data_IF_952011520880
#
_entry.id   IF_952011520880
#
_cell.length_a   1.000
_cell.length_b   1.000
_cell.length_c   1.000
_cell.angle_alpha   90.00
_cell.angle_beta   90.00
_cell.angle_gamma   90.00
#
_symmetry.space_group_name_H-M   'P 1'
#
loop_
_entity.id
_entity.type
_entity.pdbx_description
1 polymer ?
#
# COMPACT_ATOMS: atom_id res chain seq x y z
N UNK A 1 -17.86 5.72 13.75
CA UNK A 1 -16.65 5.82 14.29
C UNK A 1 -15.34 5.87 13.59
N UNK A 2 -14.71 7.06 14.53
CA UNK A 2 -13.43 7.47 14.44
C UNK A 2 -12.27 6.82 13.91
N UNK A 3 -11.47 6.97 12.93
CA UNK A 3 -10.49 6.34 13.09
C UNK A 3 -9.10 6.92 12.53
N UNK A 4 -8.29 7.02 13.43
CA UNK A 4 -6.52 8.26 13.82
C UNK A 4 -6.09 6.99 12.53
N UNK A 5 -5.34 8.11 11.45
CA UNK A 5 -4.59 7.45 10.52
C UNK A 5 -2.70 7.43 11.44
N UNK A 6 -2.26 5.98 11.52
CA UNK A 6 -0.65 5.65 11.55
C UNK A 6 -0.19 5.45 10.73
N UNK A 7 -0.88 4.20 9.62
CA UNK A 7 0.10 3.35 8.65
C UNK A 7 -0.83 4.24 7.51
N UNK A 8 -0.20 4.52 6.28
CA UNK A 8 -0.84 4.72 5.37
C UNK A 8 0.10 4.21 3.94
N UNK A 9 -0.88 3.43 2.85
CA UNK A 9 -0.57 2.74 2.13
C UNK A 9 -0.82 3.44 0.84
N UNK A 10 0.81 4.05 -0.23
CA UNK A 10 0.98 4.66 -1.17
C UNK A 10 0.76 4.07 -2.37
N UNK A 11 -0.12 4.07 -3.36
CA UNK A 11 0.72 3.37 -4.67
C UNK A 11 0.30 4.34 -6.00
N UNK A 12 0.80 5.56 -6.37
CA UNK A 12 0.18 6.33 -7.13
C UNK A 12 0.92 6.78 -8.58
N UNK A 13 0.25 6.50 -9.47
CA UNK A 13 0.61 6.60 -10.50
C UNK A 13 1.61 8.07 -11.41
N UNK A 14 0.97 9.20 -10.79
CA UNK A 14 1.40 10.30 -11.17
C UNK A 14 1.77 10.69 -9.34
N UNK A 15 3.25 11.26 -9.60
CA UNK A 15 3.87 11.14 -8.33
C UNK A 15 3.58 12.38 -7.86
N UNK A 16 3.46 13.56 -8.39
CA UNK A 16 2.92 14.86 -7.82
C UNK A 16 1.45 14.78 -7.11
N UNK A 17 0.31 13.66 -7.23
CA UNK A 17 -0.94 14.10 -6.93
C UNK A 17 -0.49 13.60 -5.45
N UNK A 18 -0.11 13.59 -4.68
CA UNK A 18 0.52 13.42 -3.24
C UNK A 18 1.16 14.59 -2.76
N UNK A 19 1.42 15.36 -3.29
CA UNK A 19 2.75 16.38 -2.52
C UNK A 19 1.93 17.46 -1.45
N UNK A 20 0.40 17.39 -1.49
CA UNK A 20 -0.70 18.39 -1.05
C UNK A 20 -1.04 17.11 0.45
N UNK A 21 -0.25 16.37 0.29
CA UNK A 21 -1.01 15.31 1.54
C UNK A 21 0.36 15.01 2.35
N UNK A 22 1.77 14.94 1.49
CA UNK A 22 2.70 14.26 2.77
C UNK A 22 2.93 15.56 3.84
N UNK A 23 2.66 17.22 3.90
CA UNK A 23 3.18 17.75 4.99
C UNK A 23 1.82 17.47 6.17
N UNK A 24 1.08 17.08 5.92
CA UNK A 24 -0.34 16.08 6.47
C UNK A 24 -0.01 15.09 7.27
N UNK A 25 0.49 13.99 6.43
CA UNK A 25 0.66 13.39 6.71
C UNK A 25 2.10 12.99 7.85
N UNK A 26 3.31 14.02 7.56
CA UNK A 26 4.02 14.38 8.82
C UNK A 26 3.60 15.39 9.89
N UNK A 27 2.94 15.79 9.85
CA UNK A 27 1.95 16.54 11.22
C UNK A 27 1.74 15.62 12.14
N UNK A 28 1.27 14.66 11.04
CA UNK A 28 0.25 13.84 12.44
C UNK A 28 1.12 12.31 12.77
N UNK A 29 2.43 12.66 11.79
CA UNK A 29 3.64 11.05 12.32
C UNK A 29 2.89 10.21 11.60
N UNK A 30 2.92 10.03 10.79
CA UNK A 30 1.79 8.72 10.08
C UNK A 30 3.22 8.22 9.14
N UNK A 31 3.16 7.08 9.29
CA UNK A 31 4.34 6.07 8.87
C UNK A 31 3.76 5.64 7.41
N UNK A 32 4.57 5.70 6.23
CA UNK A 32 4.37 6.05 4.82
C UNK A 32 4.59 4.78 4.64
N UNK A 33 3.98 3.80 4.01
CA UNK A 33 4.56 2.48 3.12
C UNK A 33 3.85 2.76 1.29
N UNK A 34 4.92 2.60 0.42
CA UNK A 34 4.74 2.97 -0.82
C UNK A 34 5.55 2.13 -1.84
N UNK A 35 5.17 1.94 -2.98
CA UNK A 35 5.74 0.93 -4.25
C UNK A 35 7.04 1.70 -4.39
N UNK A 36 7.79 0.93 -5.07
CA UNK A 36 9.27 1.29 -4.99
C UNK A 36 9.35 3.08 -5.43
N UNK A 37 8.98 3.20 -6.54
CA UNK A 37 8.84 4.42 -7.49
C UNK A 37 8.33 5.46 -6.74
N UNK A 38 7.44 5.36 -6.15
CA UNK A 38 6.71 6.15 -5.06
C UNK A 38 7.66 7.07 -3.68
N UNK A 39 7.74 5.72 -2.74
CA UNK A 39 8.90 5.55 -2.11
C UNK A 39 9.78 6.53 -2.27
N UNK A 40 10.79 6.25 -3.72
CA UNK A 40 11.94 7.07 -3.64
C UNK A 40 11.44 8.41 -4.20
N UNK A 41 10.56 9.18 -4.57
CA UNK A 41 10.04 10.13 -5.06
C UNK A 41 9.33 10.38 -3.43
N UNK A 42 8.91 10.20 -2.80
CA UNK A 42 8.59 10.81 -1.18
C UNK A 42 9.83 10.91 -0.82
N UNK A 43 10.98 10.25 -0.65
CA UNK A 43 11.89 10.64 -0.08
C UNK A 43 12.72 11.54 -0.75
N UNK A 44 12.93 11.54 -2.05
CA UNK A 44 13.39 13.01 -2.58
C UNK A 44 12.87 14.35 -2.26
N UNK A 45 11.67 14.04 -1.82
CA UNK A 45 10.83 15.29 -1.29
C UNK A 45 11.11 15.45 0.28
N UNK A 46 12.23 14.89 0.81
CA UNK A 46 12.66 14.54 2.25
C UNK A 46 11.47 13.85 3.87
N UNK A 47 10.33 13.41 2.89
CA UNK A 47 9.89 12.76 4.02
C UNK A 47 10.00 10.87 3.94
N UNK A 48 10.03 10.41 5.40
CA UNK A 48 10.25 8.84 5.45
C UNK A 48 8.99 8.10 4.89
N UNK A 49 9.45 7.23 4.11
CA UNK A 49 8.68 6.35 3.23
C UNK A 49 9.68 4.89 3.00
N UNK A 50 8.79 3.81 3.50
CA UNK A 50 9.14 2.24 3.24
C UNK A 50 8.57 1.75 2.29
N UNK A 51 9.27 1.67 1.37
CA UNK A 51 9.06 0.33 0.21
C UNK A 51 8.68 -0.61 0.81
N UNK A 52 7.22 -1.20 -0.21
CA UNK A 52 6.42 -2.51 0.23
C UNK A 52 6.74 -3.87 -1.04
N UNK A 53 7.65 -3.37 -1.82
CA UNK A 53 7.91 -4.35 -3.05
C UNK A 53 8.54 -5.28 -2.80
N UNK A 54 8.46 -6.63 -2.69
CA UNK A 54 8.93 -7.82 -2.34
C UNK A 54 9.55 -8.48 -3.79
N UNK A 55 11.00 -8.63 -3.53
CA UNK A 55 11.62 -8.78 -4.17
C UNK A 55 11.83 -9.60 -5.46
N UNK A 56 10.49 -9.87 -5.96
CA UNK A 56 9.61 -11.22 -6.99
C UNK A 56 8.54 -9.74 -7.60
N UNK A 57 8.91 -9.16 -8.93
CA UNK A 57 7.75 -8.07 -9.76
C UNK A 57 6.94 -8.79 -10.99
N UNK A 58 7.67 -10.35 -11.30
CA UNK A 58 6.97 -10.80 -12.83
C UNK A 58 6.80 -9.91 -13.72
N UNK A 59 8.35 -9.17 -14.03
CA UNK A 59 8.11 -7.90 -15.37
C UNK A 59 7.09 -6.80 -14.44
N UNK A 60 7.08 -6.45 -13.27
CA UNK A 60 6.01 -5.02 -13.03
C UNK A 60 4.68 -5.65 -12.40
N UNK A 61 4.57 -7.22 -13.04
CA UNK A 61 2.99 -7.44 -12.81
C UNK A 61 2.34 -7.44 -11.74
N UNK A 62 3.24 -8.81 -10.70
CA UNK A 62 2.86 -8.78 -9.28
C UNK A 62 3.38 -7.64 -8.20
N UNK A 63 3.98 -6.68 -8.46
CA UNK A 63 4.98 -6.06 -7.50
C UNK A 63 3.95 -5.60 -6.33
N UNK A 64 2.94 -4.89 -6.55
CA UNK A 64 1.87 -4.78 -4.99
C UNK A 64 1.10 -6.13 -4.96
N UNK A 65 1.19 -7.30 -5.38
CA UNK A 65 0.53 -8.66 -5.29
C UNK A 65 1.23 -9.33 -3.94
N UNK A 66 1.26 -8.60 -2.60
CA UNK A 66 2.00 -9.45 -2.05
C UNK A 66 0.93 -9.43 -0.41
N UNK A 67 0.91 -10.92 -0.19
CA UNK A 67 0.20 -11.28 0.98
C UNK A 67 0.07 -10.32 2.03
N UNK A 68 1.39 -10.03 2.56
CA UNK A 68 1.69 -8.73 3.82
C UNK A 68 0.96 -7.83 3.64
N UNK A 69 0.63 -7.08 2.17
CA UNK A 69 0.04 -6.02 2.33
C UNK A 69 -1.16 -5.85 2.52
N UNK A 70 -1.82 -7.18 1.90
CA UNK A 70 -3.60 -7.77 1.68
C UNK A 70 -3.79 -7.90 3.05
N UNK A 71 -2.83 -8.81 3.94
CA UNK A 71 -3.30 -8.84 5.33
C UNK A 71 -3.57 -7.32 5.92
N UNK A 72 -2.88 -6.83 5.61
CA UNK A 72 -2.96 -5.70 6.35
C UNK A 72 -3.81 -4.41 6.45
N UNK A 73 -4.37 -4.51 5.07
CA UNK A 73 -5.15 -3.77 4.49
C UNK A 73 -6.39 -4.78 5.13
N UNK A 74 -7.18 -6.27 4.81
CA UNK A 74 -7.89 -6.94 5.11
C UNK A 74 -8.59 -7.20 6.15
N UNK A 75 -7.31 -7.30 7.32
CA UNK A 75 -7.80 -7.38 8.91
C UNK A 75 -8.62 -6.62 9.27
N UNK A 76 -10.31 -7.43 9.20
CA UNK A 76 -10.87 -6.73 10.39
C UNK A 76 -10.70 -6.92 12.26
N UNK A 77 -10.39 -5.25 12.78
CA UNK A 77 -9.83 -5.05 13.96
C UNK A 77 -10.75 -5.61 14.68
N UNK A 78 -12.19 -5.86 14.48
CA UNK A 78 -12.66 -6.78 15.21
C UNK A 78 -12.55 -7.86 15.74
N UNK A 79 -11.98 -8.75 14.92
CA UNK A 79 -11.66 -10.07 14.87
C UNK A 79 -10.33 -10.07 15.74
N UNK A 80 -9.75 -10.17 17.10
CA UNK A 80 -9.21 -11.30 17.57
C UNK A 80 -8.22 -11.91 16.56
N UNK A 81 -8.56 -13.09 15.70
CA UNK A 81 -7.65 -14.24 15.25
C UNK A 81 -7.44 -13.26 13.92
N UNK A 82 -7.98 -12.19 13.12
CA UNK A 82 -6.81 -11.74 12.25
C UNK A 82 -5.89 -10.73 12.96
N UNK A 83 -5.80 -10.44 14.23
CA UNK A 83 -4.70 -9.64 14.81
C UNK A 83 -3.57 -10.70 14.97
N UNK A 84 -4.27 -11.70 15.17
CA UNK A 84 -2.77 -12.45 15.86
C UNK A 84 -2.36 -13.14 15.03
N UNK A 85 -3.06 -13.17 13.67
CA UNK A 85 -2.25 -13.71 12.29
C UNK A 85 -1.44 -12.72 12.03
N UNK A 86 -1.73 -11.36 12.08
CA UNK A 86 -0.95 -10.80 11.58
C UNK A 86 0.40 -10.71 12.34
N UNK A 87 0.24 -10.63 14.02
CA UNK A 87 1.74 -10.65 14.71
C UNK A 87 2.18 -11.85 14.43
N UNK A 88 1.94 -12.82 14.43
CA UNK A 88 2.25 -14.17 13.67
C UNK A 88 3.00 -14.22 12.29
N UNK A 89 2.25 -13.28 11.28
CA UNK A 89 3.43 -13.40 10.42
C UNK A 89 4.49 -12.06 10.57
N UNK A 90 4.26 -11.30 11.56
CA UNK A 90 5.22 -10.54 11.43
C UNK A 90 6.53 -11.21 12.47
N UNK A 91 6.32 -12.31 13.38
CA UNK A 91 7.25 -13.20 13.75
C UNK A 91 8.12 -14.31 12.73
N UNK A 92 7.45 -14.51 12.31
CA UNK A 92 7.65 -15.20 11.14
C UNK A 92 9.31 -14.89 9.77
N UNK A 93 8.41 -13.41 9.50
CA UNK A 93 9.59 -12.53 9.00
C UNK A 93 10.63 -12.11 9.60
N UNK A 94 10.36 -11.55 10.77
CA UNK A 94 12.17 -11.29 11.80
C UNK A 94 12.70 -12.54 11.86
N UNK A 95 12.14 -14.09 11.75
CA UNK A 95 12.88 -15.20 12.08
C UNK A 95 13.53 -15.59 10.26
N UNK A 96 12.77 -15.40 9.71
CA UNK A 96 13.21 -15.84 8.08
C UNK A 96 14.82 -14.64 7.70
N UNK A 97 14.65 -13.30 8.19
CA UNK A 97 15.12 -12.41 7.91
C UNK A 97 16.58 -12.37 8.61
N UNK A 98 16.66 -13.25 10.46
CA UNK A 98 17.69 -13.61 11.30
C UNK A 98 18.54 -15.18 10.32
N UNK A 99 17.48 -15.70 9.79
CA UNK A 99 18.29 -17.12 9.47
C UNK A 99 19.02 -16.36 8.30
N UNK A 100 18.36 -15.93 7.36
CA UNK A 100 19.17 -15.15 5.99
C UNK A 100 20.52 -14.49 6.83
N UNK A 101 20.36 -13.76 7.55
CA UNK A 101 21.91 -13.29 7.84
C UNK A 101 22.88 -14.35 8.40
N UNK A 102 22.00 -15.46 9.33
CA UNK A 102 23.44 -16.07 9.71
C UNK A 102 24.17 -16.81 8.83
N UNK A 103 23.24 -17.52 7.62
CA UNK A 103 23.66 -18.15 6.34
C UNK A 103 25.10 -17.32 5.59
N UNK A 104 24.37 -16.11 5.52
CA UNK A 104 25.89 -14.78 5.11
C UNK A 104 26.93 -14.87 5.46
N UNK A 105 26.65 -15.13 7.23
CA UNK A 105 28.12 -15.44 7.90
C UNK A 105 28.96 -15.86 7.84
N UNK A 106 27.95 -17.10 8.30
CA UNK A 106 28.61 -18.67 7.60
C UNK A 106 28.93 -19.09 6.64
N UNK A 107 30.66 -18.84 5.89
CA UNK A 107 30.99 -18.75 5.30
C UNK A 107 30.17 -20.38 4.39
N UNK A 108 30.09 -20.72 3.38
CA UNK A 108 30.08 -21.98 2.26
C UNK A 108 29.82 -21.14 0.87
N UNK A 109 30.91 -21.81 0.21
CA UNK A 109 31.34 -21.37 -1.15
C UNK A 109 30.66 -22.28 -2.31
N UNK A 110 29.29 -21.67 -2.41
CA UNK A 110 28.80 -22.28 -3.17
C UNK A 110 27.84 -21.27 -4.30
N UNK A 111 28.51 -20.90 -5.92
CA UNK A 111 27.42 -19.80 -6.44
C UNK A 111 26.08 -19.80 -6.65
N UNK A 112 25.41 -19.37 -5.79
CA UNK A 112 23.56 -18.93 -5.36
C UNK A 112 23.97 -17.76 -6.58
N UNK A 113 23.37 -17.42 -7.47
CA UNK A 113 23.45 -16.14 -8.35
C UNK A 113 23.11 -15.15 -7.55
N UNK A 114 24.07 -13.61 -7.39
CA UNK A 114 24.50 -12.87 -6.56
C UNK A 114 22.43 -11.97 -6.67
N UNK A 115 21.67 -12.52 -6.30
CA UNK A 115 20.85 -11.01 -6.32
C UNK A 115 21.81 -9.82 -5.19
N UNK A 116 21.51 -9.03 -6.19
CA UNK A 116 22.37 -7.74 -5.86
C UNK A 116 21.54 -7.24 -4.55
N UNK A 117 22.61 -7.14 -3.29
CA UNK A 117 21.96 -6.82 -1.86
C UNK A 117 21.55 -5.59 -2.10
N UNK A 118 20.11 -5.80 -1.43
CA UNK A 118 19.38 -4.86 -0.96
C UNK A 118 19.62 -5.29 0.62
N UNK A 119 20.30 -4.37 1.66
CA UNK A 119 20.50 -4.78 3.04
C UNK A 119 18.93 -5.46 3.65
N UNK A 120 19.45 -6.81 4.48
CA UNK A 120 18.37 -7.28 4.93
C UNK A 120 17.74 -6.49 6.29
N UNK A 121 16.62 -5.98 6.25
CA UNK A 121 16.09 -4.87 7.23
C UNK A 121 15.18 -5.70 8.52
N UNK A 122 16.17 -5.13 9.32
CA UNK A 122 15.43 -5.77 10.80
C UNK A 122 14.21 -4.99 10.57
N UNK A 123 13.25 -6.28 10.46
CA UNK A 123 11.72 -6.03 10.63
C UNK A 123 11.12 -5.79 11.97
N UNK A 124 11.05 -4.95 12.16
CA UNK A 124 10.01 -4.77 13.96
C UNK A 124 8.41 -5.43 14.15
N UNK A 125 8.05 -5.56 14.94
CA UNK A 125 7.31 -6.33 15.05
C UNK A 125 5.93 -5.13 15.02
N UNK A 126 6.10 -3.95 15.08
CA UNK A 126 5.30 -2.72 14.50
C UNK A 126 5.21 -2.40 13.37
N UNK A 127 5.93 -3.00 12.48
CA UNK A 127 5.75 -2.95 10.87
C UNK A 127 4.51 -3.74 10.53
N UNK A 128 4.28 -4.34 10.93
CA UNK A 128 2.72 -5.65 11.06
C UNK A 128 1.56 -5.07 11.31
N UNK A 129 1.37 -3.76 11.62
CA UNK A 129 0.29 -3.24 11.93
C UNK A 129 -0.90 -2.99 10.59
N UNK A 130 -2.09 -3.09 10.68
CA UNK A 130 -2.79 -2.71 9.50
C UNK A 130 -3.14 -1.70 9.53
N UNK A 131 -3.28 -1.00 7.96
CA UNK A 131 -3.25 -0.19 7.25
C UNK A 131 -4.29 0.54 8.15
N UNK A 132 -4.41 2.11 7.87
CA UNK A 132 -5.60 3.15 8.20
C UNK A 132 -6.25 3.75 7.20
N UNK A 133 -4.80 3.42 6.14
CA UNK A 133 -5.50 4.28 4.60
C UNK A 133 -4.52 3.48 3.65
N UNK A 134 -5.30 4.18 2.60
CA UNK A 134 -5.02 3.18 1.20
C UNK A 134 -5.29 4.32 0.06
N UNK A 135 -3.98 5.20 -0.81
CA UNK A 135 -3.80 6.04 -1.94
C UNK A 135 -3.30 5.31 -2.94
N UNK A 136 -4.31 4.85 -3.53
CA UNK A 136 -4.03 4.52 -5.02
C UNK A 136 -4.26 4.81 -6.52
N UNK A 137 -3.24 5.29 -6.99
CA UNK A 137 -3.81 5.98 -8.86
C UNK A 137 -3.32 4.96 -9.54
N UNK A 138 -4.33 4.51 -10.73
CA UNK A 138 -4.06 4.01 -11.50
C UNK A 138 -3.22 4.25 -12.58
N UNK A 139 -2.80 3.50 -13.30
CA UNK A 139 -2.35 3.97 -14.59
C UNK A 139 -3.61 4.30 -16.09
N UNK A 140 -3.61 4.71 -16.20
CA UNK A 140 -4.46 5.08 -17.90
C UNK A 140 -4.47 3.93 -18.75
N UNK A 141 -5.42 3.75 -19.29
CA UNK A 141 -5.28 3.03 -20.47
C UNK A 141 -4.39 3.36 -21.28
N UNK A 142 -4.06 2.60 -21.94
CA UNK A 142 -2.85 2.83 -23.10
C UNK A 142 -4.09 1.50 -24.14
N UNK A 143 -4.60 1.75 -25.63
CA UNK A 143 -5.06 1.28 -26.65
C UNK A 143 -3.95 0.40 -27.21
N UNK A 144 -2.74 1.41 -27.22
CA UNK A 144 -1.61 0.62 -28.06
C UNK A 144 -0.94 -0.36 -27.48
N UNK A 145 -0.95 -0.76 -25.97
CA UNK A 145 -0.25 -1.24 -25.11
C UNK A 145 -1.52 -2.35 -24.57
N UNK A 146 -2.67 -2.47 -25.21
CA UNK A 146 -3.99 -3.24 -24.26
C UNK A 146 -3.53 -4.87 -24.79
N UNK A 147 -3.48 -6.00 -24.21
CA UNK A 147 -4.36 -5.61 -22.45
C UNK A 147 -3.22 -5.74 -21.58
N UNK A 148 -1.65 -5.09 -21.69
CA UNK A 148 -0.72 -5.39 -20.84
C UNK A 148 -0.61 -4.12 -20.25
N UNK A 149 -1.64 -2.72 -20.57
CA UNK A 149 -1.31 -1.84 -20.10
C UNK A 149 -2.73 -1.88 -18.57
N UNK A 150 -3.40 -2.98 -18.66
CA UNK A 150 -4.48 -3.09 -17.39
C UNK A 150 -3.51 -3.23 -15.83
N UNK A 151 -4.35 -2.62 -15.31
CA UNK A 151 -3.85 -2.45 -13.60
C UNK A 151 -4.41 -3.31 -12.52
N UNK A 152 -3.59 -4.41 -12.76
CA UNK A 152 -4.18 -5.29 -11.72
C UNK A 152 -3.92 -5.20 -10.05
N UNK A 153 -2.44 -4.74 -10.42
CA UNK A 153 -2.37 -4.97 -8.26
C UNK A 153 -3.23 -3.34 -8.02
N UNK A 154 -2.92 -2.17 -8.45
CA UNK A 154 -4.07 -0.93 -8.11
C UNK A 154 -5.88 -1.04 -8.07
N UNK A 155 -6.14 -2.00 -9.25
CA UNK A 155 -7.84 -2.66 -9.07
C UNK A 155 -8.19 -3.63 -7.18
N UNK A 156 -6.71 -4.37 -7.08
CA UNK A 156 -6.75 -5.35 -6.58
C UNK A 156 -6.83 -4.47 -5.08
N UNK A 157 -5.85 -3.62 -4.71
CA UNK A 157 -5.73 -2.73 -3.69
C UNK A 157 -6.99 -1.91 -3.80
N UNK A 158 -7.64 -1.40 -4.62
CA UNK A 158 -9.01 -0.95 -4.73
C UNK A 158 -9.82 -1.23 -3.59
N UNK A 159 -10.30 -2.55 -4.51
CA UNK A 159 -11.04 -3.66 -3.82
C UNK A 159 -10.83 -4.18 -2.62
N UNK A 160 -9.82 -4.49 -2.11
CA UNK A 160 -9.44 -4.79 -0.75
C UNK A 160 -9.97 -3.47 0.20
N UNK A 161 -9.67 -2.08 -0.26
CA UNK A 161 -9.71 -1.08 0.94
C UNK A 161 -11.39 -1.11 0.85
N UNK A 162 -12.38 -1.33 -0.56
CA UNK A 162 -13.51 -0.82 -0.35
C UNK A 162 -14.36 -2.34 0.32
N UNK A 163 -13.59 -3.49 0.48
CA UNK A 163 -14.53 -4.52 1.46
C UNK A 163 -13.97 -4.15 2.84
N UNK A 164 -12.97 -3.59 3.40
CA UNK A 164 -12.32 -3.02 4.65
C UNK A 164 -12.80 -1.59 5.44
N UNK A 165 -13.82 -0.98 4.37
CA UNK A 165 -14.37 0.06 4.44
C UNK A 165 -14.60 1.07 6.05
N UNK A 166 -14.95 0.03 6.79
CA UNK A 166 -15.23 0.51 8.28
C UNK A 166 -13.99 0.56 8.97
N UNK A 167 -12.45 0.33 8.40
CA UNK A 167 -11.39 0.46 9.09
C UNK A 167 -10.56 0.92 8.43
N UNK A 168 -10.77 0.88 6.65
CA UNK A 168 -9.74 1.87 5.52
C UNK A 168 -10.29 2.62 5.23
N UNK A 169 -9.86 3.79 5.71
CA UNK A 169 -9.89 5.34 4.29
C UNK A 169 -9.74 5.14 3.17
N UNK A 170 -10.11 4.84 2.23
CA UNK A 170 -9.65 4.84 0.67
C UNK A 170 -9.79 6.53 -0.36
N UNK A 171 -8.43 6.59 -1.05
CA UNK A 171 -8.30 7.35 -2.07
C UNK A 171 -8.03 7.00 -3.20
N UNK A 172 -8.28 7.14 -4.52
CA UNK A 172 -7.96 6.51 -5.63
C UNK A 172 -8.05 7.52 -7.07
N UNK A 173 -7.94 8.87 -6.79
CA UNK A 173 -8.28 9.97 -7.54
C UNK A 173 -7.54 11.07 -7.60
N UNK A 174 -7.31 12.00 -7.84
CA UNK A 174 -6.83 13.39 -7.52
C UNK A 174 -7.77 14.14 -6.58
N UNK A 175 -8.91 14.37 -6.98
CA UNK A 175 -10.33 14.98 -5.92
C UNK A 175 -9.99 13.84 -4.85
N UNK A 176 -10.06 12.74 -4.84
CA UNK A 176 -10.54 11.59 -3.20
C UNK A 176 -9.03 12.04 -2.46
N UNK A 177 -7.55 12.47 -3.28
CA UNK A 177 -6.68 12.44 -2.46
C UNK A 177 -6.87 13.92 -1.71
N UNK A 178 -7.34 14.97 -2.92
CA UNK A 178 -7.47 16.42 -2.09
C UNK A 178 -8.34 16.33 -0.60
N UNK A 179 -9.46 15.28 -0.80
CA UNK A 179 -10.66 15.25 0.19
C UNK A 179 -10.16 14.48 1.15
N UNK A 180 -9.32 13.70 1.18
CA UNK A 180 -8.57 12.69 2.43
C UNK A 180 -7.29 13.58 2.64
N UNK A 181 -6.40 14.82 2.42
CA UNK A 181 -6.09 15.75 2.88
C UNK A 181 -6.37 16.80 3.57
N UNK A 182 -7.73 17.15 3.25
CA UNK A 182 -8.34 17.87 3.53
C UNK A 182 -9.62 17.19 5.11
N UNK A 183 -9.81 16.20 5.07
CA UNK A 183 -10.22 15.24 6.00
C UNK A 183 -9.48 15.17 7.14
N UNK A 184 -7.79 14.96 7.20
CA UNK A 184 -7.15 14.96 7.83
C UNK A 184 -7.02 15.91 8.57
N UNK A 185 -6.81 17.36 8.17
CA UNK A 185 -6.48 18.21 8.64
C UNK A 185 -7.85 18.38 9.50
N UNK A 186 -8.68 18.69 9.29
CA UNK A 186 -9.73 19.09 10.15
C UNK A 186 -10.07 17.98 11.19
N UNK A 187 -9.82 16.85 10.79
CA UNK A 187 -10.37 15.58 12.47
C UNK A 187 -8.86 15.11 12.80
N UNK A 188 -7.95 16.13 12.57
CA UNK A 188 -6.97 15.89 13.67
C UNK A 188 -6.17 14.90 13.19
N UNK A 189 -5.83 14.57 12.14
CA UNK A 189 -5.15 13.05 11.33
C UNK A 189 -5.63 11.93 11.38
N UNK A 190 -7.53 12.14 11.57
CA UNK A 190 -8.20 11.25 11.76
C UNK A 190 -9.44 11.22 10.36
N UNK A 191 -9.84 10.39 10.13
CA UNK A 191 -11.22 9.65 9.50
C UNK A 191 -12.47 9.17 10.13
N UNK A 192 -13.56 9.69 9.23
CA UNK A 192 -14.55 9.60 10.02
C UNK A 192 -15.57 8.63 9.19
N UNK A 193 -16.49 8.09 9.83
CA UNK A 193 -17.11 6.82 8.87
C UNK A 193 -17.67 7.44 8.02
N UNK A 194 -18.69 8.39 8.58
CA UNK A 194 -19.13 9.30 6.57
C UNK A 194 -18.15 8.99 5.06
N UNK A 195 -16.76 9.88 5.51
CA UNK A 195 -15.99 10.19 5.00
C UNK A 195 -15.58 8.62 3.98
N UNK A 196 -15.29 7.47 4.94
CA UNK A 196 -14.76 6.22 4.16
C UNK A 196 -16.30 5.46 3.23
N UNK A 197 -17.43 5.56 3.83
CA UNK A 197 -18.45 5.64 2.75
C UNK A 197 -18.56 6.41 2.08
N UNK A 198 -18.34 7.53 1.94
CA UNK A 198 -18.48 8.12 0.48
C UNK A 198 -17.15 8.16 -0.30
N UNK A 199 -16.18 7.71 0.37
CA UNK A 199 -15.08 7.49 -0.88
C UNK A 199 -14.81 5.76 -1.28
N UNK A 200 -15.88 5.39 -1.00
CA UNK A 200 -15.93 3.99 -1.66
C UNK A 200 -17.12 3.72 -1.98
N UNK A 201 -18.10 4.28 -2.38
CA UNK A 201 -19.03 4.65 -3.02
C UNK A 201 -18.44 4.89 -4.60
N UNK A 202 -17.57 5.90 -4.61
CA UNK A 202 -17.30 6.53 -5.38
C UNK A 202 -16.16 5.35 -6.09
N UNK A 203 -15.27 5.57 -5.13
CA UNK A 203 -14.06 4.19 -5.85
C UNK A 203 -14.92 2.88 -6.01
N UNK A 204 -16.59 2.02 -5.77
CA UNK A 204 -16.78 1.20 -6.45
C UNK A 204 -17.35 1.86 -8.11
N UNK A 205 -18.21 2.72 -8.03
CA UNK A 205 -18.16 2.87 -9.42
C UNK A 205 -16.97 3.68 -9.95
N UNK A 206 -15.98 4.12 -9.75
CA UNK A 206 -14.99 3.71 -10.48
C UNK A 206 -14.43 2.31 -10.84
N UNK A 207 -14.28 1.47 -10.00
CA UNK A 207 -14.17 0.20 -10.63
C UNK A 207 -15.01 -0.63 -11.66
N UNK A 208 -15.99 -0.18 -11.61
CA UNK A 208 -17.14 -0.69 -12.41
C UNK A 208 -17.15 0.09 -13.88
N UNK A 209 -16.97 1.22 -13.97
CA UNK A 209 -16.55 2.19 -15.26
C UNK A 209 -15.35 1.72 -15.94
N UNK A 210 -14.13 1.44 -14.82
CA UNK A 210 -12.75 0.66 -14.75
C UNK A 210 -12.85 -0.59 -16.25
N UNK A 211 -13.85 -1.42 -15.76
CA UNK A 211 -14.19 -2.68 -15.97
C UNK A 211 -14.84 -2.42 -17.29
N UNK A 212 -15.76 -1.70 -17.87
CA UNK A 212 -16.39 -1.42 -18.76
C UNK A 212 -15.66 -0.74 -19.73
N UNK A 213 -14.88 0.22 -19.33
CA UNK A 213 -13.63 0.57 -20.56
C UNK A 213 -12.95 -0.63 -20.97
N UNK A 214 -12.38 -1.72 -19.89
CA UNK A 214 -11.37 -2.41 -20.24
C UNK A 214 -12.02 -3.31 -21.16
N UNK A 215 -13.46 -3.36 -20.97
CA UNK A 215 -14.39 -4.82 -22.13
C UNK A 215 -14.66 -4.16 -23.14
N UNK A 216 -14.89 -3.12 -23.11
CA UNK A 216 -14.93 -1.88 -24.50
C UNK A 216 -13.50 -1.95 -25.20
N UNK A 217 -12.41 -2.16 -25.14
CA UNK A 217 -10.70 -2.46 -25.53
C UNK A 217 -10.86 -3.85 -25.93
N UNK A 218 -11.56 -4.98 -25.69
CA UNK A 218 -11.31 -6.38 -26.41
C UNK A 218 -11.93 -6.58 -27.94
#
# INVERSE_FOLDING_TARGET
>A
MKIKIKNILIAVSVKSSIDGVLPVLKEYGVRIWATEGTANYIKSKGYKATSIVSGFDFDGRVKSLDKNVFVRILADRSNKKHLDELRKLASYSSSEAKRSREVSLAGSSRPFNKIQGKQARTINTSDWEPFDAVVVELYKLDETNFPESMDIGGMTLIRAAIKNFSNIALAFDEESIKKLTEHLKINTGSTQSAFRTEQVKKASRFVAQRCNLEAEMF
#
